data_IF_177453044567
#
_entry.id   IF_177453044567
#
_cell.length_a   1.000
_cell.length_b   1.000
_cell.length_c   1.000
_cell.angle_alpha   90.00
_cell.angle_beta   90.00
_cell.angle_gamma   90.00
#
_symmetry.space_group_name_H-M   'P 1'
#
loop_
_entity.id
_entity.type
_entity.pdbx_description
1 polymer ?
#
# COMPACT_ATOMS: atom_id res chain seq x y z
N UNK A 1 14.37 -75.62 -20.85
CA UNK A 1 15.76 -74.34 -21.04
C UNK A 1 15.12 -73.34 -21.25
N UNK A 2 14.80 -72.14 -20.33
CA UNK A 2 14.85 -71.17 -20.38
C UNK A 2 15.59 -70.16 -21.18
N UNK A 3 15.61 -69.22 -22.72
CA UNK A 3 16.66 -68.08 -23.19
C UNK A 3 15.66 -66.71 -22.75
N UNK A 4 16.06 -66.14 -21.62
CA UNK A 4 15.53 -64.72 -21.52
C UNK A 4 16.59 -63.79 -21.83
N UNK A 5 15.62 -63.29 -23.18
CA UNK A 5 16.93 -62.03 -23.17
C UNK A 5 16.46 -60.73 -22.84
N UNK A 6 17.69 -60.20 -22.45
CA UNK A 6 17.45 -58.89 -21.36
C UNK A 6 17.99 -57.76 -22.97
N UNK A 7 16.36 -57.24 -22.75
CA UNK A 7 16.31 -55.60 -24.13
C UNK A 7 17.00 -54.46 -22.80
N UNK A 8 18.58 -53.87 -22.98
CA UNK A 8 18.77 -53.16 -22.49
C UNK A 8 18.08 -51.69 -23.57
N UNK A 9 16.91 -50.78 -23.02
CA UNK A 9 16.69 -49.78 -23.28
C UNK A 9 17.68 -48.20 -22.91
N UNK A 10 18.14 -48.20 -24.22
CA UNK A 10 19.28 -47.00 -23.67
C UNK A 10 18.25 -45.76 -23.54
N UNK A 11 18.12 -45.11 -22.49
CA UNK A 11 17.60 -43.26 -22.11
C UNK A 11 18.41 -42.35 -23.04
N UNK A 12 18.62 -42.01 -23.95
CA UNK A 12 18.38 -40.67 -24.74
C UNK A 12 18.35 -39.64 -23.61
N UNK A 13 18.58 -38.78 -22.53
CA UNK A 13 18.58 -37.78 -22.18
C UNK A 13 19.28 -36.51 -23.09
N UNK A 14 17.88 -36.21 -23.78
CA UNK A 14 18.24 -34.56 -24.96
C UNK A 14 18.18 -33.54 -23.70
N UNK A 15 19.27 -33.01 -23.34
CA UNK A 15 19.43 -31.54 -22.46
C UNK A 15 18.87 -30.46 -23.84
N UNK A 16 17.37 -30.21 -23.25
CA UNK A 16 16.97 -29.18 -23.89
C UNK A 16 17.73 -27.75 -23.10
N UNK A 17 18.18 -26.82 -23.79
CA UNK A 17 19.29 -25.85 -23.33
C UNK A 17 17.32 -25.14 -23.12
N UNK A 18 17.46 -24.90 -21.43
CA UNK A 18 16.33 -24.00 -21.13
C UNK A 18 16.55 -22.43 -21.17
N UNK A 19 16.08 -21.77 -22.31
CA UNK A 19 16.22 -20.79 -22.10
C UNK A 19 15.96 -19.87 -21.53
N UNK A 20 16.59 -19.42 -21.02
CA UNK A 20 16.37 -17.91 -19.68
C UNK A 20 15.91 -17.11 -20.76
N UNK A 21 14.80 -17.44 -20.91
CA UNK A 21 13.74 -15.94 -21.36
C UNK A 21 14.30 -14.63 -20.26
N UNK A 22 14.56 -13.99 -20.90
CA UNK A 22 14.87 -12.79 -19.97
C UNK A 22 13.56 -12.10 -19.85
N UNK A 23 13.26 -12.43 -18.57
CA UNK A 23 11.54 -11.74 -17.83
C UNK A 23 11.66 -10.69 -18.44
N UNK A 24 10.82 -10.59 -19.18
CA UNK A 24 9.90 -8.95 -19.47
C UNK A 24 9.50 -8.02 -18.86
N UNK A 25 10.07 -7.17 -18.58
CA UNK A 25 9.70 -6.05 -17.61
C UNK A 25 8.27 -5.85 -17.30
N UNK A 26 7.90 -5.67 -16.56
CA UNK A 26 6.37 -5.32 -16.24
C UNK A 26 5.62 -4.40 -16.89
N UNK A 27 4.49 -4.77 -16.80
CA UNK A 27 3.38 -3.89 -17.10
C UNK A 27 2.87 -3.49 -16.17
N UNK A 28 2.62 -2.46 -15.56
CA UNK A 28 1.51 -1.91 -14.38
C UNK A 28 0.68 -1.18 -15.42
N UNK A 29 -0.66 -1.01 -14.53
CA UNK A 29 -1.45 -0.08 -15.22
C UNK A 29 -2.50 0.18 -14.21
N UNK A 30 -3.54 1.57 -14.59
CA UNK A 30 -4.61 1.52 -13.47
C UNK A 30 -5.84 1.10 -14.15
N UNK A 31 -6.73 0.15 -14.03
CA UNK A 31 -8.24 -0.24 -14.42
C UNK A 31 -9.35 1.31 -14.51
N UNK A 32 -10.22 0.43 -15.00
CA UNK A 32 -11.38 1.49 -14.97
C UNK A 32 -12.00 1.58 -13.40
N UNK A 33 -11.56 1.03 -12.35
CA UNK A 33 -11.63 0.51 -10.91
C UNK A 33 -10.63 1.43 -10.54
N UNK A 34 -10.00 2.23 -10.68
CA UNK A 34 -9.10 2.87 -10.11
C UNK A 34 -8.01 1.87 -9.04
N UNK A 35 -7.63 0.19 -9.87
CA UNK A 35 -7.24 -0.29 -8.93
C UNK A 35 -5.58 -0.49 -9.98
N UNK A 36 -5.12 -0.94 -9.62
CA UNK A 36 -3.31 -1.62 -9.57
C UNK A 36 -3.64 -3.01 -10.52
N UNK A 37 -3.07 -2.62 -11.97
CA UNK A 37 -3.03 -3.92 -12.29
C UNK A 37 -1.67 -4.39 -12.95
N UNK A 38 -1.12 -5.05 -12.25
CA UNK A 38 0.36 -5.61 -12.87
C UNK A 38 0.75 -7.01 -13.77
N UNK A 39 1.08 -7.16 -14.61
CA UNK A 39 0.96 -8.27 -15.50
C UNK A 39 -0.41 -8.75 -15.89
N UNK A 40 -1.18 -8.07 -15.50
CA UNK A 40 -2.62 -8.40 -15.74
C UNK A 40 -3.21 -9.09 -14.61
N UNK A 41 -2.86 -9.20 -13.27
CA UNK A 41 -3.24 -9.16 -12.33
C UNK A 41 -3.57 -7.94 -11.27
N UNK A 42 -4.96 -7.76 -10.95
CA UNK A 42 -5.22 -7.09 -10.08
C UNK A 42 -4.59 -6.81 -8.69
N UNK A 43 -3.82 -5.79 -8.17
CA UNK A 43 -3.30 -5.85 -6.63
C UNK A 43 -3.85 -4.97 -5.94
N UNK A 44 -3.80 -5.15 -4.72
CA UNK A 44 -3.64 -3.59 -3.65
C UNK A 44 -2.61 -3.67 -3.29
N UNK A 45 -2.53 -2.72 -3.31
CA UNK A 45 -0.90 -2.08 -2.71
C UNK A 45 -1.03 -2.24 -1.21
N UNK A 46 0.12 -3.02 -0.97
CA UNK A 46 0.50 -2.83 0.73
C UNK A 46 2.16 -2.68 0.45
N UNK A 47 2.40 -1.48 1.19
CA UNK A 47 3.93 -1.17 0.96
C UNK A 47 4.47 -0.53 1.84
N UNK A 48 5.75 -0.46 2.16
CA UNK A 48 6.75 0.11 3.10
C UNK A 48 7.41 1.01 2.67
N UNK A 49 7.73 2.76 3.57
CA UNK A 49 8.22 3.41 3.26
C UNK A 49 9.76 3.20 3.60
N UNK A 50 10.72 2.71 2.71
CA UNK A 50 11.99 1.77 3.24
C UNK A 50 11.74 0.95 3.86
N UNK A 51 11.92 -0.09 3.08
CA UNK A 51 12.00 -1.79 3.67
C UNK A 51 13.08 -1.76 4.06
N UNK A 52 13.68 -3.00 5.09
CA UNK A 52 14.65 -3.32 5.42
C UNK A 52 15.83 -3.44 4.30
N UNK A 53 17.14 -3.67 4.43
CA UNK A 53 18.30 -3.18 3.08
C UNK A 53 18.02 -4.80 2.55
N UNK A 54 18.10 -4.88 1.60
CA UNK A 54 18.14 -5.90 0.20
C UNK A 54 19.11 -7.20 0.86
N UNK A 55 20.33 -6.62 1.81
CA UNK A 55 21.28 -8.08 2.24
C UNK A 55 20.34 -8.22 3.46
N UNK A 56 20.17 -7.47 4.42
CA UNK A 56 19.12 -7.55 6.30
C UNK A 56 18.69 -8.48 6.32
N UNK A 57 19.01 -9.33 7.55
CA UNK A 57 18.17 -10.22 8.16
C UNK A 57 16.87 -10.07 8.87
N UNK A 58 15.41 -10.37 9.29
CA UNK A 58 14.63 -10.80 9.85
C UNK A 58 15.02 -11.45 11.18
N UNK A 59 14.66 -10.80 12.70
CA UNK A 59 14.80 -11.94 13.66
C UNK A 59 14.70 -13.90 13.29
N UNK A 60 13.94 -13.90 12.64
CA UNK A 60 14.02 -15.15 11.94
C UNK A 60 14.70 -15.94 10.83
N UNK A 61 15.74 -14.93 11.34
CA UNK A 61 16.98 -15.44 9.90
C UNK A 61 16.65 -15.53 8.23
N UNK A 62 15.08 -15.44 7.69
CA UNK A 62 14.72 -14.96 6.39
C UNK A 62 15.71 -13.57 5.98
N UNK A 63 15.64 -13.09 4.70
CA UNK A 63 15.74 -11.99 4.34
C UNK A 63 14.90 -11.37 4.81
N UNK A 64 14.96 -9.84 5.17
CA UNK A 64 14.08 -8.59 5.51
C UNK A 64 12.83 -8.39 4.28
N UNK A 65 13.66 -8.64 2.95
CA UNK A 65 12.16 -8.27 2.23
C UNK A 65 11.63 -9.25 1.95
N UNK A 66 11.82 -10.55 2.12
CA UNK A 66 11.17 -12.10 1.95
C UNK A 66 10.41 -12.07 3.39
N UNK A 67 10.09 -11.73 3.96
CA UNK A 67 9.49 -11.91 5.79
C UNK A 67 8.72 -10.46 5.63
N UNK A 68 8.67 -9.51 4.44
CA UNK A 68 7.78 -8.48 4.66
C UNK A 68 6.51 -8.92 3.09
N UNK A 69 7.46 -9.83 2.10
CA UNK A 69 6.67 -10.83 1.25
C UNK A 69 5.83 -11.95 1.82
N UNK A 70 6.22 -12.06 2.78
CA UNK A 70 5.29 -13.27 3.24
C UNK A 70 3.86 -13.28 4.00
N UNK A 71 4.37 -11.76 5.30
CA UNK A 71 3.26 -11.01 5.39
C UNK A 71 2.05 -10.95 4.43
N UNK A 72 2.25 -10.43 2.71
CA UNK A 72 1.52 -9.97 2.12
C UNK A 72 2.26 -8.27 1.22
N UNK A 73 3.31 -8.28 1.88
CA UNK A 73 3.48 -7.24 1.71
C UNK A 73 3.79 -7.35 -0.07
N UNK A 74 3.28 -5.69 -0.91
CA UNK A 74 3.68 -5.47 -1.66
C UNK A 74 4.77 -4.97 -3.06
N UNK A 75 4.81 -3.76 -1.97
CA UNK A 75 5.51 -2.24 -2.55
C UNK A 75 6.49 -2.27 -1.22
N UNK A 76 7.69 -1.24 -1.91
CA UNK A 76 8.36 -0.87 -0.85
C UNK A 76 9.34 0.60 -1.76
N UNK A 77 9.33 1.61 -1.45
CA UNK A 77 10.00 2.78 -1.44
C UNK A 77 11.76 2.51 -1.84
N UNK A 78 12.18 3.19 -2.92
CA UNK A 78 13.50 2.72 -3.40
C UNK A 78 14.18 3.96 -3.65
N UNK A 79 14.90 3.99 -4.43
CA UNK A 79 15.49 5.20 -5.25
C UNK A 79 16.36 6.20 -4.70
N UNK A 80 16.59 7.53 -4.61
CA UNK A 80 18.05 8.52 -4.52
C UNK A 80 17.36 8.95 -2.87
N UNK A 81 16.35 9.13 -2.55
CA UNK A 81 16.15 9.03 -1.03
C UNK A 81 16.67 10.40 -0.21
N UNK A 82 17.26 11.25 -0.61
CA UNK A 82 17.68 12.52 -0.25
C UNK A 82 19.18 12.67 -0.90
N UNK A 83 19.65 11.87 -1.60
CA UNK A 83 20.78 12.01 -2.42
C UNK A 83 20.84 11.96 -3.53
N UNK A 84 21.43 12.29 -4.16
CA UNK A 84 21.66 12.89 -5.74
C UNK A 84 21.75 11.80 -7.04
N UNK A 85 21.13 11.71 -7.95
CA UNK A 85 21.63 10.04 -8.80
C UNK A 85 23.15 10.36 -9.52
N UNK A 86 23.67 9.57 -8.86
CA UNK A 86 25.42 9.16 -9.13
C UNK A 86 25.44 7.71 -9.67
N UNK A 87 26.74 7.02 -9.98
CA UNK A 87 26.74 5.89 -10.41
C UNK A 87 26.39 4.76 -9.03
N UNK A 88 27.13 5.46 -7.76
CA UNK A 88 26.69 4.67 -6.37
C UNK A 88 25.41 4.46 -6.50
N UNK A 89 23.98 5.49 -6.68
CA UNK A 89 22.97 5.56 -6.50
C UNK A 89 22.26 4.23 -8.01
N UNK A 90 22.86 4.49 -8.66
CA UNK A 90 22.35 3.20 -9.64
C UNK A 90 23.03 2.18 -9.08
N UNK A 91 23.83 1.72 -8.93
CA UNK A 91 24.38 0.49 -8.15
C UNK A 91 23.64 0.06 -7.20
N UNK A 92 22.94 1.01 -6.40
CA UNK A 92 22.39 0.66 -4.77
C UNK A 92 20.92 0.34 -5.52
N UNK A 93 20.22 1.23 -6.55
CA UNK A 93 18.84 1.46 -6.83
C UNK A 93 18.68 -0.46 -7.67
N UNK A 94 19.38 -0.65 -8.26
CA UNK A 94 19.63 -2.49 -9.18
C UNK A 94 19.80 -3.51 -7.99
N UNK A 95 20.29 -3.64 -6.92
CA UNK A 95 20.36 -4.17 -5.32
C UNK A 95 18.88 -4.43 -4.85
N UNK A 96 18.15 -3.45 -5.00
CA UNK A 96 16.77 -3.29 -4.53
C UNK A 96 15.94 -3.67 -5.71
N UNK A 97 15.91 -3.41 -6.88
CA UNK A 97 15.51 -4.24 -8.16
C UNK A 97 15.60 -5.87 -8.50
N UNK A 98 16.54 -5.97 -7.99
CA UNK A 98 16.89 -7.23 -8.11
C UNK A 98 16.60 -8.09 -6.67
N UNK A 99 16.18 -7.74 -5.49
CA UNK A 99 15.63 -8.16 -4.68
C UNK A 99 14.24 -7.87 -4.33
N UNK A 100 13.52 -6.97 -5.22
CA UNK A 100 12.24 -6.86 -5.46
C UNK A 100 12.11 -8.17 -6.41
N UNK A 101 13.02 -8.26 -7.74
CA UNK A 101 12.01 -9.05 -8.16
C UNK A 101 12.64 -10.65 -7.52
N UNK A 102 13.16 -11.10 -7.07
CA UNK A 102 13.84 -12.04 -6.15
C UNK A 102 12.50 -12.52 -5.24
N UNK A 103 12.12 -11.47 -4.55
CA UNK A 103 10.79 -12.43 -3.42
C UNK A 103 9.37 -11.46 -4.02
N UNK A 104 9.80 -11.38 -5.09
CA UNK A 104 7.83 -11.02 -5.67
C UNK A 104 7.29 -9.63 -5.12
N UNK A 105 8.14 -8.94 -5.15
CA UNK A 105 7.98 -7.33 -4.69
C UNK A 105 7.79 -6.38 -5.94
N UNK A 106 7.71 -5.44 -5.40
CA UNK A 106 7.95 -3.98 -6.57
C UNK A 106 8.79 -2.78 -5.73
N UNK A 107 8.95 -2.28 -6.33
CA UNK A 107 9.86 -1.04 -6.04
C UNK A 107 8.86 0.25 -6.73
N UNK A 108 9.08 1.23 -5.52
CA UNK A 108 8.15 2.34 -5.94
C UNK A 108 9.51 3.28 -6.09
N UNK A 109 9.97 3.47 -7.05
CA UNK A 109 11.45 3.85 -7.34
C UNK A 109 11.07 5.53 -7.20
N UNK A 110 11.96 6.15 -6.29
CA UNK A 110 11.85 7.54 -6.15
C UNK A 110 12.93 8.41 -6.43
N UNK A 111 12.35 9.08 -7.73
CA UNK A 111 13.62 10.03 -8.46
C UNK A 111 13.25 11.56 -7.94
N UNK A 112 13.27 11.89 -6.75
CA UNK A 112 13.62 12.76 -5.92
C UNK A 112 13.68 13.92 -6.63
N UNK A 113 14.54 14.71 -7.14
CA UNK A 113 14.61 15.99 -7.79
C UNK A 113 14.70 15.91 -9.35
N UNK A 114 14.62 14.71 -9.53
CA UNK A 114 14.45 14.42 -11.10
C UNK A 114 13.03 14.26 -11.70
N UNK A 115 12.17 14.35 -10.43
CA UNK A 115 10.82 14.20 -10.76
C UNK A 115 10.34 15.77 -11.17
N UNK A 116 11.59 16.88 -11.33
CA UNK A 116 11.09 18.35 -11.61
C UNK A 116 12.13 18.69 -12.87
N UNK A 117 11.06 19.12 -13.82
CA UNK A 117 12.55 19.73 -15.20
C UNK A 117 12.37 20.74 -14.98
N UNK A 118 13.42 21.96 -14.60
CA UNK A 118 13.25 23.13 -13.92
C UNK A 118 13.75 23.89 -16.20
N UNK A 119 12.71 24.46 -17.03
CA UNK A 119 13.21 25.15 -17.96
C UNK A 119 13.86 24.18 -19.04
N UNK A 120 15.06 24.97 -19.06
CA UNK A 120 16.35 23.88 -20.09
C UNK A 120 16.78 23.09 -19.45
N UNK A 121 16.99 22.68 -18.40
CA UNK A 121 17.86 21.82 -17.44
C UNK A 121 18.14 20.83 -18.35
N UNK A 122 18.76 20.98 -19.38
CA UNK A 122 19.54 19.51 -20.02
C UNK A 122 20.44 18.53 -19.25
N UNK A 123 20.86 19.12 -18.55
CA UNK A 123 21.94 18.07 -17.11
C UNK A 123 20.63 16.75 -16.49
N UNK A 124 19.74 17.72 -15.82
CA UNK A 124 18.24 16.60 -15.05
C UNK A 124 17.68 16.11 -15.59
N UNK A 125 17.47 16.42 -17.19
CA UNK A 125 16.45 15.53 -18.38
C UNK A 125 17.42 14.48 -18.34
N UNK A 126 18.74 14.75 -18.96
CA UNK A 126 19.54 13.47 -19.63
C UNK A 126 19.42 12.70 -18.25
N UNK A 127 19.67 13.01 -17.04
CA UNK A 127 19.62 12.01 -15.87
C UNK A 127 18.53 11.44 -15.67
N UNK A 128 17.18 12.37 -15.99
CA UNK A 128 15.87 11.48 -15.87
C UNK A 128 16.17 10.62 -17.09
N UNK A 129 16.48 10.88 -18.01
CA UNK A 129 16.30 9.60 -18.92
C UNK A 129 17.56 8.66 -18.90
N UNK A 130 18.58 8.76 -18.51
CA UNK A 130 19.42 7.47 -17.92
C UNK A 130 18.59 6.73 -16.60
N UNK A 131 18.12 7.49 -16.06
CA UNK A 131 17.40 6.71 -15.00
C UNK A 131 16.32 5.49 -15.62
N UNK A 132 15.03 6.48 -16.42
CA UNK A 132 13.75 5.41 -16.79
C UNK A 132 14.63 4.52 -17.94
N UNK A 133 15.60 4.93 -18.48
CA UNK A 133 16.05 4.07 -19.52
C UNK A 133 16.73 2.52 -18.94
N UNK A 134 17.24 2.75 -17.68
CA UNK A 134 18.20 1.59 -17.30
C UNK A 134 16.97 0.89 -16.24
N UNK A 135 15.95 1.44 -15.77
CA UNK A 135 14.87 0.40 -14.90
C UNK A 135 13.74 -0.06 -15.40
N UNK A 136 13.04 1.11 -16.06
CA UNK A 136 11.93 0.46 -16.94
C UNK A 136 11.54 -0.91 -17.28
N UNK A 137 12.08 -1.76 -17.84
CA UNK A 137 12.37 -3.10 -18.59
C UNK A 137 12.61 -4.10 -16.98
N UNK A 138 13.41 -3.39 -15.68
CA UNK A 138 13.38 -4.55 -14.76
C UNK A 138 12.17 -5.18 -13.53
N UNK A 139 12.23 -6.25 -13.91
CA UNK A 139 11.04 -7.06 -12.90
C UNK A 139 11.00 -6.65 -11.86
N UNK A 140 11.55 -6.03 -11.28
CA UNK A 140 11.56 -5.60 -10.04
C UNK A 140 10.75 -4.48 -10.07
N UNK A 141 10.80 -3.53 -10.99
CA UNK A 141 9.96 -1.95 -10.98
C UNK A 141 8.29 -2.28 -10.86
N UNK A 142 8.03 -1.60 -10.07
CA UNK A 142 6.90 -1.51 -9.73
C UNK A 142 5.81 -0.11 -10.49
N UNK A 143 5.98 1.20 -9.72
CA UNK A 143 5.72 1.85 -10.25
C UNK A 143 6.94 3.36 -9.68
N UNK A 144 6.74 4.65 -10.31
CA UNK A 144 7.58 5.53 -10.23
C UNK A 144 7.14 6.79 -9.31
N UNK A 145 7.90 6.72 -8.53
CA UNK A 145 7.45 8.31 -7.36
C UNK A 145 7.78 9.69 -7.54
N UNK A 146 7.19 10.63 -8.01
CA UNK A 146 7.29 11.93 -8.04
C UNK A 146 7.84 12.47 -6.99
N UNK A 147 8.30 14.07 -7.23
CA UNK A 147 8.11 14.90 -6.05
C UNK A 147 7.52 14.77 -4.82
N UNK A 148 7.78 14.86 -3.51
CA UNK A 148 7.99 14.27 -1.99
C UNK A 148 6.76 15.65 -1.81
N UNK A 149 5.50 15.48 -1.55
CA UNK A 149 4.90 16.58 -0.48
C UNK A 149 4.83 17.96 -1.54
N UNK A 150 4.52 17.64 -3.08
CA UNK A 150 4.93 19.12 -3.85
C UNK A 150 3.95 20.12 -3.63
N UNK A 151 2.32 20.39 -2.86
CA UNK A 151 1.90 21.05 -2.57
C UNK A 151 2.60 21.82 -1.35
N UNK A 152 2.46 21.26 -0.36
CA UNK A 152 3.44 22.02 1.24
C UNK A 152 4.93 22.46 0.82
N UNK A 153 5.87 21.57 -0.23
CA UNK A 153 6.64 21.78 -0.84
C UNK A 153 6.80 23.48 -1.72
N UNK A 154 5.57 23.54 -1.71
CA UNK A 154 5.58 25.20 -2.97
C UNK A 154 6.36 24.47 -4.32
N UNK A 155 6.09 23.72 -4.55
CA UNK A 155 7.22 22.79 -6.65
C UNK A 155 5.83 23.50 -7.68
N UNK A 156 6.42 23.96 -7.99
CA UNK A 156 5.66 24.73 -9.37
C UNK A 156 5.33 23.30 -10.42
N UNK A 157 3.94 23.73 -10.53
CA UNK A 157 3.12 22.46 -11.26
C UNK A 157 4.38 21.91 -12.95
N UNK A 158 4.28 22.95 -13.92
CA UNK A 158 5.21 22.98 -14.93
C UNK A 158 6.57 21.72 -15.10
N UNK A 159 7.08 22.22 -14.01
CA UNK A 159 8.44 21.40 -13.82
C UNK A 159 7.99 19.88 -13.83
N UNK A 160 6.90 19.71 -13.06
CA UNK A 160 6.67 17.88 -12.54
C UNK A 160 6.26 17.49 -13.67
N UNK A 161 5.28 18.07 -14.06
CA UNK A 161 4.10 17.94 -15.59
C UNK A 161 5.67 17.34 -16.68
N UNK A 162 6.45 17.92 -17.05
CA UNK A 162 7.98 18.35 -18.23
C UNK A 162 8.09 16.66 -17.81
N UNK A 163 8.68 16.66 -16.14
CA UNK A 163 9.53 15.14 -15.88
C UNK A 163 8.47 14.00 -16.15
N UNK A 164 6.99 14.35 -15.67
CA UNK A 164 6.36 13.21 -16.41
C UNK A 164 5.89 12.56 -17.88
N UNK A 165 6.53 13.78 -18.61
CA UNK A 165 6.24 13.71 -19.91
C UNK A 165 7.38 12.64 -20.34
N UNK A 166 8.50 13.30 -20.35
CA UNK A 166 9.53 12.30 -20.64
C UNK A 166 9.23 11.15 -19.94
N UNK A 167 9.03 10.66 -18.66
CA UNK A 167 8.82 9.45 -18.16
C UNK A 167 7.48 8.42 -19.10
N UNK A 168 6.67 9.18 -19.16
CA UNK A 168 5.91 8.60 -20.09
C UNK A 168 6.21 7.88 -21.89
N UNK A 169 7.00 8.90 -21.89
CA UNK A 169 7.38 9.22 -23.48
C UNK A 169 8.60 7.63 -23.73
N UNK A 170 9.43 7.67 -22.22
CA UNK A 170 10.15 6.66 -22.16
C UNK A 170 9.64 4.86 -21.74
N UNK A 171 9.03 5.22 -20.83
CA UNK A 171 8.30 3.86 -19.79
C UNK A 171 6.62 4.50 -20.30
N UNK A 172 6.31 3.88 -21.11
CA UNK A 172 4.92 4.04 -21.06
C UNK A 172 3.83 2.85 -19.97
N UNK A 173 4.59 2.20 -19.89
CA UNK A 173 4.28 0.93 -18.44
C UNK A 173 4.40 0.78 -16.95
N UNK A 174 4.73 2.16 -16.62
CA UNK A 174 4.45 2.13 -15.14
C UNK A 174 3.89 3.47 -14.83
N UNK A 175 3.06 3.95 -14.23
CA UNK A 175 2.23 4.30 -13.43
C UNK A 175 3.70 5.68 -12.67
N UNK A 176 3.40 7.16 -12.32
CA UNK A 176 3.72 7.69 -11.61
C UNK A 176 2.83 8.07 -10.53
N UNK A 177 3.37 8.11 -9.11
CA UNK A 177 2.79 8.44 -7.94
C UNK A 177 3.30 9.82 -7.25
N UNK A 178 2.34 10.87 -6.97
CA UNK A 178 2.72 11.69 -5.44
C UNK A 178 2.06 11.38 -4.51
N UNK A 179 2.83 11.29 -3.04
CA UNK A 179 1.88 12.13 -1.91
C UNK A 179 2.21 12.99 -1.58
N UNK A 180 1.06 13.78 -0.98
CA UNK A 180 1.04 15.19 -0.66
C UNK A 180 1.03 14.97 1.09
N UNK A 181 1.81 16.16 1.51
CA UNK A 181 1.27 16.36 3.65
C UNK A 181 0.21 16.41 3.20
N UNK A 182 -0.03 16.14 4.98
CA UNK A 182 -2.12 16.39 5.17
C UNK A 182 -1.72 18.30 5.76
N UNK A 183 -1.86 18.61 4.85
CA UNK A 183 -1.83 19.69 4.18
C UNK A 183 -2.54 20.41 2.89
N UNK A 184 -2.74 21.63 3.13
CA UNK A 184 -3.48 22.15 1.50
C UNK A 184 -5.17 22.05 1.48
N UNK A 185 -6.10 22.65 0.88
CA UNK A 185 -7.28 21.98 0.11
C UNK A 185 -7.17 21.32 -1.29
N UNK A 186 -8.38 20.66 -1.41
CA UNK A 186 -8.99 20.28 -2.64
C UNK A 186 -8.26 20.87 -3.31
N UNK A 187 -8.75 22.67 -3.70
CA UNK A 187 -8.46 23.00 -4.45
C UNK A 187 -6.77 23.69 -4.97
N UNK A 188 -6.26 23.65 -4.22
CA UNK A 188 -4.55 23.57 -4.15
C UNK A 188 -4.15 22.35 -4.65
N UNK A 189 -4.63 21.19 -3.46
CA UNK A 189 -4.02 19.77 -3.81
C UNK A 189 -4.14 19.52 -5.69
N UNK A 190 -5.49 19.63 -6.11
CA UNK A 190 -5.85 18.91 -7.08
C UNK A 190 -5.23 19.46 -8.51
N UNK A 191 -4.63 20.61 -8.78
CA UNK A 191 -3.73 20.66 -9.88
C UNK A 191 -2.61 20.08 -10.09
N UNK A 192 -1.89 19.03 -9.24
CA UNK A 192 -1.04 18.55 -9.02
C UNK A 192 -1.47 16.88 -9.66
N UNK A 193 -2.80 16.64 -10.11
CA UNK A 193 -3.00 15.46 -10.61
C UNK A 193 -2.42 15.70 -11.62
N UNK A 194 -2.22 16.80 -12.54
CA UNK A 194 -1.70 16.65 -13.87
C UNK A 194 -0.07 16.03 -14.29
N UNK A 195 0.13 15.81 -12.87
CA UNK A 195 1.86 15.52 -12.77
C UNK A 195 2.06 14.20 -12.37
N UNK A 196 1.15 13.35 -12.07
CA UNK A 196 0.77 12.23 -11.46
C UNK A 196 -0.79 11.33 -12.18
N UNK A 197 -0.47 9.73 -11.87
CA UNK A 197 -1.43 8.92 -12.26
C UNK A 197 -1.98 8.20 -11.23
N UNK A 198 -1.59 8.31 -9.61
CA UNK A 198 -1.49 8.16 -8.49
C UNK A 198 -1.73 9.36 -7.39
N UNK A 199 -2.67 9.42 -6.64
CA UNK A 199 -2.50 10.66 -5.44
C UNK A 199 -2.37 9.66 -4.23
N UNK A 200 -2.53 11.03 -2.74
CA UNK A 200 -2.70 10.28 -2.06
C UNK A 200 -1.79 11.45 -0.87
N UNK A 201 -1.95 11.22 0.20
CA UNK A 201 -1.07 11.34 1.60
C UNK A 201 -0.47 10.92 2.78
N UNK A 202 0.17 11.21 2.97
CA UNK A 202 0.48 10.97 4.71
C UNK A 202 0.08 11.41 5.54
N UNK A 203 -0.50 10.44 6.45
CA UNK A 203 -1.09 10.75 7.58
C UNK A 203 -0.84 10.02 8.65
N UNK A 204 -0.18 10.56 9.91
CA UNK A 204 0.35 9.86 11.55
C UNK A 204 -0.15 10.65 12.56
N UNK A 205 -1.02 10.10 12.93
CA UNK A 205 -1.95 10.34 14.05
C UNK A 205 -1.92 10.14 15.16
N UNK A 206 -0.97 9.72 16.00
CA UNK A 206 -0.33 8.60 17.05
C UNK A 206 0.88 9.53 17.65
N UNK A 207 1.01 9.75 18.91
CA UNK A 207 1.87 10.85 19.33
C UNK A 207 1.18 11.77 20.18
N UNK A 208 2.06 12.60 21.21
CA UNK A 208 1.74 13.28 22.34
C UNK A 208 1.88 14.84 22.44
N UNK A 209 0.96 15.84 22.05
CA UNK A 209 -0.02 15.47 22.10
C UNK A 209 -0.92 14.45 20.63
N UNK A 210 -2.20 13.79 20.76
CA UNK A 210 -2.66 13.50 20.02
C UNK A 210 -2.37 14.21 18.12
N UNK A 211 -2.78 13.80 17.36
CA UNK A 211 -3.10 14.20 15.93
C UNK A 211 -2.14 15.89 15.30
N UNK A 212 -1.23 15.57 16.22
CA UNK A 212 0.09 17.05 15.99
C UNK A 212 0.42 16.96 14.14
N UNK A 213 0.15 15.68 13.68
CA UNK A 213 0.80 15.81 12.40
C UNK A 213 0.09 17.10 11.30
N UNK A 214 -1.25 16.53 11.97
CA UNK A 214 -2.32 17.37 11.02
C UNK A 214 -3.05 18.93 11.43
N UNK A 215 -3.00 19.53 10.21
CA UNK A 215 -3.74 21.45 10.90
C UNK A 215 -5.12 20.97 11.05
N UNK A 216 -5.69 19.96 11.13
CA UNK A 216 -7.19 19.97 11.11
C UNK A 216 -7.86 19.78 12.57
N UNK A 217 -9.23 20.84 12.67
CA UNK A 217 -9.60 20.72 14.44
C UNK A 217 -9.27 19.50 14.74
N UNK A 218 -9.64 18.34 14.22
CA UNK A 218 -10.14 16.91 14.54
C UNK A 218 -8.75 16.24 14.79
N UNK A 219 -8.19 15.84 15.83
CA UNK A 219 -7.00 15.47 16.48
C UNK A 219 -6.94 13.75 16.89
N UNK A 220 -8.16 12.93 16.75
CA UNK A 220 -8.28 11.77 16.88
C UNK A 220 -7.79 10.83 15.70
N UNK A 221 -7.34 9.74 16.11
CA UNK A 221 -6.87 9.03 15.09
C UNK A 221 -7.83 8.73 13.61
N UNK A 222 -9.13 9.17 13.69
CA UNK A 222 -10.53 9.15 12.77
C UNK A 222 -10.08 9.94 11.55
N UNK A 223 -8.95 10.92 12.17
CA UNK A 223 -8.33 11.55 11.06
C UNK A 223 -7.71 11.44 9.76
N UNK A 224 -7.80 10.06 9.79
CA UNK A 224 -7.10 8.78 8.53
C UNK A 224 -8.42 8.94 7.99
N UNK A 225 -9.78 9.17 8.27
CA UNK A 225 -10.85 8.74 7.16
C UNK A 225 -11.14 10.42 6.30
N UNK A 226 -10.93 11.32 7.47
CA UNK A 226 -10.89 13.06 6.45
C UNK A 226 -10.00 13.01 5.49
N UNK A 227 -8.70 12.71 5.69
CA UNK A 227 -7.89 12.73 4.79
C UNK A 227 -7.78 11.95 3.57
N UNK A 228 -8.21 10.33 4.10
CA UNK A 228 -8.52 9.91 3.13
C UNK A 228 -9.70 10.56 1.87
N UNK A 229 -11.28 10.84 2.65
CA UNK A 229 -12.05 11.46 2.16
C UNK A 229 -11.40 12.81 0.78
N UNK A 230 -10.78 13.61 2.11
CA UNK A 230 -9.96 14.98 0.93
C UNK A 230 -9.52 14.18 -0.69
N UNK A 231 -8.58 13.60 0.00
CA UNK A 231 -7.79 13.13 -1.46
C UNK A 231 -8.86 12.48 -2.59
N UNK A 232 -9.93 11.55 -1.78
CA UNK A 232 -10.91 11.15 -3.14
C UNK A 232 -11.24 12.33 -3.69
N UNK A 233 -11.64 13.46 -3.13
CA UNK A 233 -11.94 14.57 -3.56
C UNK A 233 -10.98 15.28 -4.57
N UNK A 234 -10.07 15.14 -4.00
CA UNK A 234 -8.76 15.57 -5.09
C UNK A 234 -8.88 14.74 -6.18
N UNK A 235 -8.64 13.36 -6.16
CA UNK A 235 -8.43 12.38 -7.06
C UNK A 235 -9.88 12.72 -8.23
N UNK A 236 -11.07 13.35 -7.69
CA UNK A 236 -11.99 12.93 -8.50
C UNK A 236 -12.12 12.02 -9.05
N UNK A 237 -12.35 11.25 -8.72
CA UNK A 237 -12.69 9.42 -9.34
C UNK A 237 -11.38 9.05 -10.91
N UNK A 238 -10.68 10.00 -10.83
CA UNK A 238 -9.46 9.86 -12.09
C UNK A 238 -8.20 8.90 -12.08
N UNK A 239 -8.22 9.35 -10.63
CA UNK A 239 -6.69 8.24 -10.29
C UNK A 239 -7.17 7.37 -8.68
N UNK A 240 -6.63 6.22 -8.75
CA UNK A 240 -6.16 5.73 -7.50
C UNK A 240 -5.89 6.82 -6.17
N UNK A 241 -6.30 6.67 -5.10
CA UNK A 241 -5.52 7.52 -3.87
C UNK A 241 -5.15 6.56 -3.03
N UNK A 242 -3.56 6.85 -2.33
CA UNK A 242 -2.78 5.81 -1.53
C UNK A 242 -1.96 6.05 -0.57
N UNK A 243 -2.72 5.99 0.62
CA UNK A 243 -2.13 6.58 2.34
C UNK A 243 -1.28 6.25 2.54
N UNK A 244 -0.46 6.89 3.31
CA UNK A 244 0.97 6.65 4.01
C UNK A 244 0.60 7.03 5.49
N UNK A 245 0.79 5.69 6.32
CA UNK A 245 0.36 5.28 7.24
C UNK A 245 1.37 5.37 8.39
N UNK A 246 1.02 4.99 9.48
CA UNK A 246 2.09 5.05 10.68
C UNK A 246 2.72 4.16 11.21
N UNK A 247 4.44 4.00 10.86
CA UNK A 247 4.74 3.42 12.16
C UNK A 247 5.92 4.08 12.94
N UNK A 248 6.33 4.83 12.65
CA UNK A 248 7.12 6.60 13.59
C UNK A 248 7.57 7.59 12.28
N UNK A 249 7.72 8.84 13.02
CA UNK A 249 7.84 9.80 12.32
C UNK A 249 8.35 10.63 13.02
N UNK A 250 8.71 11.72 12.00
CA UNK A 250 9.69 12.93 13.36
C UNK A 250 8.89 13.36 14.52
N UNK A 251 7.82 13.62 14.70
CA UNK A 251 6.84 14.20 15.44
C UNK A 251 6.79 13.47 16.73
N UNK A 252 7.10 12.37 17.17
CA UNK A 252 7.66 10.84 18.13
C UNK A 252 9.07 10.65 18.31
N UNK A 253 10.25 10.94 17.16
CA UNK A 253 11.23 10.65 17.76
C UNK A 253 12.32 11.53 17.61
N UNK A 254 11.76 12.84 17.31
CA UNK A 254 12.90 14.11 17.71
C UNK A 254 13.33 14.51 19.39
N UNK A 255 14.32 15.08 19.78
CA UNK A 255 14.69 15.49 21.01
C UNK A 255 13.49 16.02 21.58
N UNK A 256 13.16 15.91 23.20
CA UNK A 256 12.14 16.57 23.79
C UNK A 256 10.59 16.11 23.28
N UNK A 257 10.37 14.79 22.79
CA UNK A 257 9.06 13.76 22.50
C UNK A 257 9.54 12.66 22.86
N UNK A 258 7.94 12.17 22.95
CA UNK A 258 7.82 10.99 23.52
C UNK A 258 7.58 10.13 22.61
N UNK A 259 8.25 9.34 22.18
CA UNK A 259 8.16 8.01 21.54
C UNK A 259 6.64 7.46 21.73
N UNK A 260 6.39 7.09 20.96
CA UNK A 260 4.77 6.58 20.72
C UNK A 260 4.49 5.92 19.47
N UNK A 261 4.35 4.87 19.59
CA UNK A 261 4.03 3.67 18.31
C UNK A 261 2.39 3.81 18.49
N UNK A 262 1.83 3.14 17.24
CA UNK A 262 0.40 2.51 17.39
C UNK A 262 0.57 1.32 17.78
N UNK A 263 -0.85 0.83 18.84
CA UNK A 263 -0.91 -0.47 18.93
C UNK A 263 -1.88 -1.06 17.87
N UNK A 264 -1.51 -2.54 17.88
CA UNK A 264 -2.73 -3.16 17.16
C UNK A 264 -3.94 -2.93 16.64
N UNK A 265 -4.50 -2.68 17.50
CA UNK A 265 -6.23 -1.96 17.35
C UNK A 265 -6.31 -0.71 16.36
N UNK A 266 -5.22 0.18 17.22
CA UNK A 266 -5.30 1.79 16.59
C UNK A 266 -4.89 1.51 15.06
N UNK A 267 -3.88 0.44 14.71
CA UNK A 267 -3.10 0.46 13.60
C UNK A 267 -4.18 -0.30 12.26
N UNK A 268 -4.65 -1.51 13.12
CA UNK A 268 -5.83 -1.86 12.37
C UNK A 268 -6.90 -0.98 12.03
N UNK A 269 -7.02 -0.04 12.75
CA UNK A 269 -8.42 1.00 12.30
C UNK A 269 -7.96 2.18 11.22
N UNK A 270 -6.61 2.52 11.31
CA UNK A 270 -6.04 3.61 10.15
C UNK A 270 -6.38 2.98 9.30
N UNK A 271 -5.58 1.45 9.09
CA UNK A 271 -5.65 0.70 8.00
C UNK A 271 -7.12 0.66 7.27
N UNK A 272 -8.05 0.25 8.08
CA UNK A 272 -9.55 -0.44 7.84
C UNK A 272 -10.00 1.35 7.39
N UNK A 273 -9.81 2.28 8.00
CA UNK A 273 -10.67 3.64 8.18
C UNK A 273 -10.10 4.24 6.63
N UNK A 274 -8.99 3.72 5.94
CA UNK A 274 -8.60 4.75 4.85
C UNK A 274 -9.20 3.34 3.78
N UNK A 275 -9.22 2.16 3.80
CA UNK A 275 -9.80 1.40 3.28
C UNK A 275 -11.20 1.48 2.61
N UNK A 276 -11.78 1.44 4.02
CA UNK A 276 -13.50 2.29 4.02
C UNK A 276 -13.58 3.18 3.06
N UNK A 277 -13.03 4.68 3.25
CA UNK A 277 -12.90 5.95 3.03
C UNK A 277 -12.55 5.87 1.48
N UNK A 278 -12.24 4.24 0.56
CA UNK A 278 -11.87 4.81 -0.51
C UNK A 278 -10.18 4.07 -1.19
N UNK A 279 -9.14 4.28 0.22
CA UNK A 279 -8.00 4.32 -0.16
C UNK A 279 -7.99 2.96 -1.45
N UNK A 280 -6.76 2.98 -2.38
CA UNK A 280 -6.51 1.87 -3.48
C UNK A 280 -5.27 1.71 -3.09
N UNK A 281 -4.29 1.40 -1.79
CA UNK A 281 -3.43 1.62 -1.68
C UNK A 281 -3.07 1.82 -0.13
N UNK A 282 -2.28 1.07 0.30
CA UNK A 282 -1.88 1.77 1.86
C UNK A 282 -0.31 1.50 1.85
N UNK A 283 0.43 2.37 2.56
CA UNK A 283 1.94 2.06 2.59
C UNK A 283 2.19 2.78 4.37
N UNK A 284 3.55 1.99 4.58
CA UNK A 284 3.54 2.32 6.26
C UNK A 284 4.59 3.19 6.04
N UNK A 285 5.23 4.31 7.14
CA UNK A 285 6.23 4.74 7.10
C UNK A 285 6.66 4.97 8.23
N UNK A 286 8.25 4.16 8.36
CA UNK A 286 9.08 4.99 10.00
C UNK A 286 9.53 3.68 10.13
N UNK A 287 9.52 2.32 9.56
CA UNK A 287 10.02 1.28 10.02
C UNK A 287 11.74 1.33 10.12
N UNK A 288 12.40 2.10 9.42
CA UNK A 288 13.90 2.48 9.42
C UNK A 288 14.13 3.54 10.01
N UNK A 289 13.63 4.09 11.10
CA UNK A 289 13.83 5.31 11.83
C UNK A 289 14.89 4.81 13.17
N UNK A 290 15.88 4.50 12.59
CA UNK A 290 16.77 4.30 14.19
C UNK A 290 16.47 4.50 15.53
N UNK A 291 16.18 6.12 15.42
CA UNK A 291 16.10 6.17 17.18
C UNK A 291 14.78 5.67 17.36
N UNK A 292 13.81 5.30 17.37
CA UNK A 292 12.60 4.38 17.22
C UNK A 292 13.23 3.03 17.73
N UNK A 293 14.11 2.50 17.05
CA UNK A 293 14.10 1.10 17.49
C UNK A 293 14.23 0.54 18.73
N UNK A 294 14.37 -0.20 19.46
CA UNK A 294 15.22 -1.24 20.50
C UNK A 294 16.33 -1.85 19.63
N UNK A 295 17.25 -2.16 20.93
CA UNK A 295 18.73 -2.04 20.34
C UNK A 295 18.98 -3.23 19.89
N UNK A 296 17.70 -4.60 19.78
CA UNK A 296 18.08 -5.85 19.20
C UNK A 296 18.15 -5.47 18.51
N UNK A 297 16.85 -4.48 17.16
CA UNK A 297 15.78 -4.24 15.79
C UNK A 297 16.94 -3.30 15.23
N UNK A 298 17.79 -2.69 15.81
CA UNK A 298 18.95 -1.57 15.58
C UNK A 298 19.91 -2.16 14.69
N UNK A 299 20.30 -3.38 15.11
CA UNK A 299 21.10 -4.39 14.79
C UNK A 299 21.05 -4.97 13.76
N UNK A 300 19.52 -4.89 13.21
CA UNK A 300 19.04 -5.36 12.00
C UNK A 300 18.55 -4.55 10.94
N UNK A 301 18.39 -3.33 11.26
CA UNK A 301 17.87 -2.23 10.50
C UNK A 301 16.75 -1.71 10.20
N UNK A 302 15.98 -2.40 11.04
CA UNK A 302 14.77 -2.01 10.98
C UNK A 302 13.70 -2.63 12.40
N UNK A 303 12.80 -1.75 12.48
CA UNK A 303 11.73 -2.21 13.63
C UNK A 303 10.86 -3.18 13.84
N UNK A 304 11.49 -4.60 13.68
CA UNK A 304 11.09 -5.46 13.81
C UNK A 304 10.42 -6.12 15.04
N UNK A 305 10.23 -5.62 16.11
CA UNK A 305 9.64 -5.55 16.85
C UNK A 305 8.12 -5.21 17.32
N UNK A 306 7.76 -3.48 16.57
CA UNK A 306 7.02 -3.23 15.85
C UNK A 306 6.25 -3.95 15.15
N UNK A 307 7.06 -4.59 13.89
CA UNK A 307 6.67 -5.19 13.00
C UNK A 307 5.51 -6.46 13.31
N UNK A 308 6.18 -7.53 14.62
CA UNK A 308 6.04 -8.87 14.78
C UNK A 308 4.78 -8.24 15.76
N UNK A 309 4.77 -7.61 16.42
CA UNK A 309 3.50 -7.36 17.72
C UNK A 309 2.44 -6.29 17.10
N UNK A 310 2.42 -5.69 15.83
CA UNK A 310 1.92 -4.72 15.51
C UNK A 310 1.00 -4.92 14.09
N UNK A 311 2.58 -4.59 13.23
CA UNK A 311 1.90 -4.65 12.03
C UNK A 311 1.93 -5.64 11.17
N UNK A 312 2.46 -6.64 11.59
CA UNK A 312 2.87 -7.98 10.84
C UNK A 312 0.98 -8.32 10.71
N UNK A 313 0.14 -8.69 11.61
CA UNK A 313 -0.45 -8.90 11.63
C UNK A 313 -2.00 -8.09 11.35
N UNK A 314 -1.74 -7.00 11.27
CA UNK A 314 -2.66 -5.95 10.32
C UNK A 314 -2.44 -6.51 8.49
N UNK A 315 -0.99 -6.26 8.08
CA UNK A 315 -0.75 -6.41 6.60
C UNK A 315 -1.17 -8.20 6.78
N UNK A 316 -1.15 -9.24 7.57
CA UNK A 316 -1.69 -10.47 6.96
C UNK A 316 -3.51 -10.38 6.93
N UNK A 317 -4.05 -9.45 7.21
CA UNK A 317 -5.75 -9.19 6.89
C UNK A 317 -5.93 -8.75 5.59
N UNK A 318 -4.77 -7.42 5.42
CA UNK A 318 -5.18 -6.52 4.09
C UNK A 318 -4.10 -6.32 2.88
N UNK A 319 -2.96 -7.69 3.08
CA UNK A 319 -2.05 -7.96 2.27
C UNK A 319 -2.40 -8.75 0.74
N UNK A 320 -1.98 -9.32 0.05
CA UNK A 320 -1.96 -10.05 -1.34
C UNK A 320 -2.17 -11.62 -1.10
N UNK A 321 -1.93 -11.51 0.41
CA UNK A 321 -1.92 -13.24 0.88
C UNK A 321 -2.95 -13.59 1.63
N UNK A 322 -4.01 -12.16 1.89
CA UNK A 322 -4.78 -12.78 3.09
C UNK A 322 -6.39 -12.60 2.10
N UNK A 323 -7.29 -13.44 2.65
CA UNK A 323 -8.58 -13.56 2.46
C UNK A 323 -9.04 -12.36 1.86
N UNK A 324 -8.71 -10.95 2.48
CA UNK A 324 -9.76 -9.78 1.35
C UNK A 324 -9.05 -9.22 0.22
N UNK A 325 -8.02 -10.13 0.25
CA UNK A 325 -7.37 -9.71 -1.60
C UNK A 325 -7.77 -9.35 -2.17
N UNK A 326 -9.13 -10.61 -2.91
CA UNK A 326 -9.79 -10.36 -3.72
C UNK A 326 -11.03 -8.64 -4.10
N UNK A 327 -11.53 -9.10 -2.74
CA UNK A 327 -12.66 -8.06 -1.89
C UNK A 327 -12.04 -6.95 -2.29
N UNK A 328 -10.87 -6.62 -1.87
CA UNK A 328 -9.97 -4.93 -1.65
C UNK A 328 -9.52 -4.67 -3.06
N UNK A 329 -9.48 -5.66 -4.12
CA UNK A 329 -9.72 -5.16 -5.86
C UNK A 329 -10.80 -4.69 -6.40
N UNK A 330 -11.83 -4.80 -5.58
CA UNK A 330 -13.48 -5.23 -6.61
C UNK A 330 -13.72 -4.11 -6.63
N UNK A 331 -14.30 -3.61 -7.67
CA UNK A 331 -15.25 -2.27 -7.56
C UNK A 331 -16.41 -2.18 -6.16
N UNK A 332 -16.39 -0.91 -5.71
CA UNK A 332 -17.85 -1.04 -5.23
C UNK A 332 -18.86 -1.52 -5.40
N UNK A 333 -19.69 -2.16 -4.32
CA UNK A 333 -20.75 -2.65 -4.57
C UNK A 333 -22.20 -1.85 -4.88
N UNK A 334 -22.96 -2.23 -5.68
CA UNK A 334 -23.90 -1.57 -5.79
C UNK A 334 -25.47 -2.01 -5.04
N UNK A 335 -25.42 -2.78 -4.10
CA UNK A 335 -26.02 -3.59 -3.12
C UNK A 335 -26.94 -2.41 -1.77
N UNK A 336 -27.80 -2.90 -2.06
CA UNK A 336 -29.23 -1.40 -1.04
C UNK A 336 -28.74 -1.37 0.35
N UNK A 337 -27.12 -1.89 0.70
CA UNK A 337 -26.77 -2.27 2.40
C UNK A 337 -26.76 -0.41 2.77
N UNK A 338 -27.47 -0.59 3.88
CA UNK A 338 -27.66 0.99 4.63
C UNK A 338 -27.48 0.24 6.00
N UNK A 339 -26.88 1.51 6.91
CA UNK A 339 -26.97 1.16 8.63
C UNK A 339 -27.99 1.80 8.62
N UNK A 340 -28.75 1.73 10.02
CA UNK A 340 -29.52 2.32 10.83
C UNK A 340 -28.86 3.25 11.70
N UNK A 341 -28.66 4.28 12.21
CA UNK A 341 -28.27 5.84 13.06
C UNK A 341 -26.69 5.68 12.24
N UNK A 342 -26.42 6.43 11.64
CA UNK A 342 -24.73 5.97 10.83
C UNK A 342 -24.03 6.88 11.74
N UNK A 343 -24.58 7.24 13.09
CA UNK A 343 -23.83 8.21 13.59
C UNK A 343 -22.57 7.89 13.98
N UNK A 344 -21.31 8.48 13.15
CA UNK A 344 -20.07 7.84 13.68
C UNK A 344 -19.52 6.36 13.40
N UNK A 345 -20.61 5.97 11.81
CA UNK A 345 -20.08 4.74 11.40
C UNK A 345 -19.50 4.64 9.96
N UNK A 346 -19.21 3.89 9.45
CA UNK A 346 -18.48 3.80 7.84
C UNK A 346 -18.43 2.23 7.72
N UNK A 347 -18.77 2.64 6.43
CA UNK A 347 -18.29 0.91 5.80
C UNK A 347 -18.41 1.20 4.29
N UNK A 348 -17.57 0.38 3.70
CA UNK A 348 -17.85 -0.12 2.37
C UNK A 348 -18.54 -1.35 1.71
N UNK A 349 -18.94 -2.07 0.90
CA UNK A 349 -18.98 -3.15 0.56
C UNK A 349 -18.53 -3.82 -0.97
N UNK A 350 -18.65 -5.09 -0.78
CA UNK A 350 -17.80 -5.39 -1.71
C UNK A 350 -18.11 -6.85 -2.43
N UNK A 351 -18.44 -7.54 -3.73
CA UNK A 351 -18.78 -7.93 -4.15
C UNK A 351 -17.48 -9.01 -5.08
N UNK A 352 -17.76 -10.71 -4.20
CA UNK A 352 -16.43 -11.36 -5.00
C UNK A 352 -17.33 -12.73 -5.53
N UNK A 353 -17.82 -12.96 -6.66
CA UNK A 353 -18.97 -14.05 -6.87
C UNK A 353 -20.12 -13.48 -6.43
N UNK A 354 -20.09 -15.37 -5.38
CA UNK A 354 -21.37 -14.95 -4.20
C UNK A 354 -21.15 -14.35 -3.48
N UNK A 355 -19.82 -13.98 -3.06
CA UNK A 355 -19.03 -13.72 -1.44
C UNK A 355 -19.71 -12.25 -1.73
N UNK A 356 -19.75 -11.57 -0.32
CA UNK A 356 -20.35 -9.96 -0.33
C UNK A 356 -19.51 -9.67 0.94
N UNK A 357 -18.82 -8.42 0.93
CA UNK A 357 -17.69 -8.40 2.09
C UNK A 357 -18.13 -6.94 2.82
N UNK A 358 -18.53 -6.95 4.16
CA UNK A 358 -18.97 -5.18 4.35
C UNK A 358 -17.61 -5.15 5.69
N UNK A 359 -16.63 -3.68 5.07
CA UNK A 359 -15.70 -3.64 6.15
C UNK A 359 -16.44 -2.70 6.23
N UNK A 360 -16.45 -2.52 7.68
CA UNK A 360 -16.94 -1.22 9.00
C UNK A 360 -15.98 -1.12 9.68
N UNK A 361 -16.39 0.45 10.14
CA UNK A 361 -15.67 0.50 11.27
C UNK A 361 -16.37 1.91 12.37
N UNK A 362 -16.45 2.15 13.42
CA UNK A 362 -17.13 3.41 13.85
C UNK A 362 -15.82 4.28 14.01
N UNK A 363 -15.93 5.41 14.05
CA UNK A 363 -14.95 6.17 13.61
C UNK A 363 -14.58 7.19 14.88
N UNK A 364 -15.42 6.92 16.36
CA UNK A 364 -15.89 7.35 17.18
C UNK A 364 -16.89 7.59 18.31
N UNK A 365 -17.09 7.99 19.59
CA UNK A 365 -18.15 8.29 19.88
C UNK A 365 -18.58 7.31 21.09
N UNK A 366 -19.28 6.97 21.42
CA UNK A 366 -20.07 5.97 22.72
C UNK A 366 -19.97 4.39 21.75
N UNK A 367 -19.77 2.93 22.66
CA UNK A 367 -19.95 2.06 22.12
C UNK A 367 -21.69 1.72 21.57
N UNK A 368 -21.71 1.82 20.91
CA UNK A 368 -23.43 1.54 20.31
C UNK A 368 -24.05 0.16 19.47
N UNK A 369 -24.16 -0.35 18.94
CA UNK A 369 -25.03 -1.70 18.39
C UNK A 369 -26.18 -1.03 17.08
N UNK A 370 -24.97 -1.38 16.24
CA UNK A 370 -25.26 -1.33 14.79
C UNK A 370 -26.35 -1.76 13.98
N UNK A 371 -27.12 -1.46 13.63
CA UNK A 371 -28.09 -2.61 12.18
C UNK A 371 -27.58 -2.14 11.23
N UNK A 372 -27.59 -3.21 10.33
CA UNK A 372 -26.92 -3.71 8.98
C UNK A 372 -28.65 -4.00 8.38
N UNK A 373 -28.74 -3.25 7.10
CA UNK A 373 -30.24 -3.56 6.82
C UNK A 373 -30.02 -3.47 5.04
N UNK A 374 -30.85 -4.01 4.13
CA UNK A 374 -30.91 -4.08 2.39
C UNK A 374 -29.79 -5.20 2.38
N UNK A 375 -29.65 -6.45 2.86
CA UNK A 375 -28.45 -7.51 2.46
C UNK A 375 -29.68 -8.28 1.67
N UNK A 376 -29.35 -8.44 0.73
CA UNK A 376 -29.74 -9.34 -0.57
C UNK A 376 -29.66 -11.39 0.36
N UNK A 377 -30.81 -12.25 -0.40
CA UNK A 377 -31.02 -13.34 0.02
C UNK A 377 -29.40 -13.81 -0.03
N UNK A 378 -29.47 -14.53 1.54
CA UNK A 378 -27.98 -14.85 1.70
C UNK A 378 -28.13 -15.91 2.49
N UNK A 379 -26.90 -16.74 2.83
CA UNK A 379 -27.44 -17.90 4.30
C UNK A 379 -27.57 -16.77 5.45
N UNK A 380 -28.20 -17.98 6.17
CA UNK A 380 -28.60 -17.40 7.44
C UNK A 380 -27.47 -16.88 8.40
N UNK A 381 -26.01 -17.26 7.97
CA UNK A 381 -25.02 -17.33 8.95
C UNK A 381 -23.96 -16.35 8.31
N UNK A 382 -23.44 -15.29 8.80
CA UNK A 382 -22.38 -14.63 8.24
C UNK A 382 -21.35 -14.64 9.60
N UNK A 383 -19.62 -14.73 8.90
CA UNK A 383 -18.83 -14.78 9.77
C UNK A 383 -18.16 -13.35 9.79
N UNK A 384 -18.07 -12.79 10.98
CA UNK A 384 -16.81 -11.95 11.39
C UNK A 384 -15.82 -12.44 11.18
N UNK A 385 -14.52 -12.07 10.56
CA UNK A 385 -13.37 -12.17 9.34
C UNK A 385 -12.68 -11.79 10.06
N UNK A 386 -11.32 -12.91 10.48
CA UNK A 386 -10.52 -12.24 11.82
C UNK A 386 -10.79 -12.25 13.45
N UNK A 387 -11.55 -12.41 13.42
CA UNK A 387 -12.48 -12.20 14.65
C UNK A 387 -13.13 -13.95 14.99
N UNK A 388 -12.59 -14.74 14.36
CA UNK A 388 -12.73 -16.32 15.02
C UNK A 388 -13.07 -16.72 16.10
N UNK A 389 -14.55 -17.61 16.40
CA UNK A 389 -15.32 -18.03 15.64
C UNK A 389 -16.09 -16.81 15.77
N UNK A 390 -16.28 -15.89 15.83
CA UNK A 390 -17.60 -14.57 16.19
C UNK A 390 -18.44 -15.15 14.66
N UNK A 391 -19.52 -14.46 15.00
CA UNK A 391 -20.49 -15.03 13.66
C UNK A 391 -21.55 -13.78 13.52
N UNK A 392 -22.47 -13.57 12.88
CA UNK A 392 -23.58 -12.71 12.94
C UNK A 392 -24.92 -13.68 12.12
N UNK A 393 -26.18 -13.61 12.56
CA UNK A 393 -27.11 -13.80 12.37
C UNK A 393 -28.42 -12.95 11.56
N UNK A 394 -28.19 -13.59 10.20
CA UNK A 394 -29.15 -12.62 9.33
C UNK A 394 -30.77 -13.25 9.45
N UNK A 395 -31.42 -12.23 9.98
CA UNK A 395 -32.96 -12.36 10.19
C UNK A 395 -33.76 -11.26 8.72
N UNK A 396 -34.44 -11.81 7.84
CA UNK A 396 -35.09 -11.09 6.90
C UNK A 396 -34.04 -9.78 6.42
N UNK A 397 -33.03 -10.21 5.56
CA UNK A 397 -32.00 -9.07 5.18
C UNK A 397 -31.50 -8.34 5.90
N UNK A 398 -31.55 -8.14 7.58
CA UNK A 398 -30.81 -7.74 8.48
C UNK A 398 -29.73 -8.20 9.49
N UNK A 399 -28.94 -7.98 10.11
CA UNK A 399 -28.19 -8.00 11.61
C UNK A 399 -27.85 -6.91 12.21
N UNK A 400 -27.39 -7.14 13.62
CA UNK A 400 -26.93 -5.98 14.23
C UNK A 400 -25.76 -6.45 15.25
N UNK A 401 -24.90 -5.75 15.22
CA UNK A 401 -23.78 -5.77 15.77
C UNK A 401 -22.79 -4.83 16.44
N UNK A 402 -22.39 -5.33 17.35
CA UNK A 402 -21.90 -3.85 19.01
C UNK A 402 -20.58 -3.44 18.06
N UNK A 403 -20.04 -2.25 18.37
CA UNK A 403 -19.04 -1.42 18.18
C UNK A 403 -18.66 -0.27 19.31
N UNK A 404 -17.32 -0.33 19.71
CA UNK A 404 -16.65 0.41 19.88
C UNK A 404 -15.73 1.93 19.50
N UNK A 405 -15.53 2.66 20.09
CA UNK A 405 -15.19 3.91 19.25
C UNK A 405 -13.64 3.39 18.53
N UNK A 406 -13.27 3.42 17.32
CA UNK A 406 -12.36 2.93 16.80
C UNK A 406 -12.21 1.20 16.69
N UNK A 407 -13.37 0.91 16.62
CA UNK A 407 -13.38 -0.46 16.45
C UNK A 407 -13.74 -1.03 14.98
N UNK A 408 -13.25 -1.86 14.27
CA UNK A 408 -13.71 -2.50 12.80
C UNK A 408 -14.04 -3.91 12.55
N UNK A 409 -15.07 -4.56 12.14
CA UNK A 409 -15.09 -5.45 11.64
C UNK A 409 -15.39 -5.53 10.52
N UNK A 410 -15.25 -6.87 10.20
CA UNK A 410 -14.91 -7.20 8.29
C UNK A 410 -16.25 -8.08 8.32
N UNK A 411 -17.12 -8.78 7.65
CA UNK A 411 -18.21 -9.24 7.52
C UNK A 411 -18.39 -10.28 6.12
N UNK A 412 -18.07 -11.37 6.24
CA UNK A 412 -17.75 -12.33 5.35
C UNK A 412 -19.65 -13.17 5.15
N UNK A 413 -20.21 -12.75 3.83
CA UNK A 413 -21.45 -13.11 3.52
C UNK A 413 -21.80 -14.03 2.33
N UNK A 414 -22.32 -14.92 2.47
CA UNK A 414 -22.28 -15.87 0.83
C UNK A 414 -23.97 -16.28 1.00
N UNK A 415 -24.15 -15.73 -0.28
CA UNK A 415 -25.31 -16.12 -1.32
C UNK A 415 -26.27 -16.88 -1.51
#
# INVERSE_FOLDING_TARGET
MDTSWLIATLLIITFLPVRLDAQAGNKVTINSDNVLVINGKKVFPIGFTLAPSPDSKAPNGKNGIEELADAGGTFFRTGANGHPWDEQTFVTEQKWEDAAARYGMYCWLYLHDLASIKGHDTKHEAMLRRVVTQFKDHPGLGIWKGTDEPEWGKAKIEPLVKAREIIRELDPNHPLAIIQAPRGTVQTLRPYNTASDITGADIYPIGYPPGTHSLLTNKEINMVGDYTRTMMEVADGKMPVWMVLQIAWSGVVRPGKTLRFPTFPEERFMTYEAIINGARGILYFGGNIETAMPPEDAKLGWNWTFWKNVLRPVVEEVGNKSLLAPALVASESKLPIKIKDPKDMEFCVREVGSDIYILACKRGGTTARIEFTGIPATKSIGEVVYESPRKVELHDGKFADWFAPFEVHVYHLSR
#
